data_IF_428723303474
#
_entry.id   IF_428723303474
#
_cell.length_a   1.000
_cell.length_b   1.000
_cell.length_c   1.000
_cell.angle_alpha   90.00
_cell.angle_beta   90.00
_cell.angle_gamma   90.00
#
_symmetry.space_group_name_H-M   'P 1'
#
loop_
_entity.id
_entity.type
_entity.pdbx_description
1 polymer ?
#
# COMPACT_ATOMS: atom_id res chain seq x y z
N UNK A 1 -1.08 -12.49 13.88
CA UNK A 1 -0.70 -11.75 13.15
C UNK A 1 -0.01 -11.29 12.54
N UNK A 2 -0.15 -11.13 11.13
CA UNK A 2 0.61 -11.00 10.25
C UNK A 2 1.24 -9.63 10.08
N UNK A 3 0.60 -8.54 10.65
CA UNK A 3 1.26 -7.20 10.17
C UNK A 3 1.49 -6.28 11.57
N UNK A 4 2.00 -5.51 12.06
CA UNK A 4 2.19 -4.84 12.56
C UNK A 4 0.95 -4.44 13.47
N UNK A 5 1.48 -3.97 14.55
CA UNK A 5 0.52 -3.16 15.64
C UNK A 5 -0.42 -2.31 15.74
N UNK A 6 0.29 -1.21 15.13
CA UNK A 6 0.05 0.04 14.19
C UNK A 6 0.19 0.46 12.50
N UNK A 7 -0.87 1.00 11.71
CA UNK A 7 -0.81 1.21 10.57
C UNK A 7 -1.00 2.57 10.34
N UNK A 8 0.14 3.52 10.42
CA UNK A 8 -0.09 4.83 10.03
C UNK A 8 -0.16 5.19 8.57
N UNK A 9 -1.46 6.09 7.87
CA UNK A 9 -1.28 6.29 7.22
C UNK A 9 -0.97 8.17 6.99
N UNK A 10 -0.36 7.94 6.33
CA UNK A 10 -0.37 9.92 6.43
C UNK A 10 -0.68 10.64 5.20
N UNK A 11 -0.62 12.09 5.14
CA UNK A 11 -1.69 12.85 4.37
C UNK A 11 -0.98 14.38 4.66
N UNK A 12 -1.45 15.36 3.74
CA UNK A 12 -0.83 16.54 4.00
C UNK A 12 -1.84 17.52 4.32
N UNK A 13 -1.89 18.00 5.31
CA UNK A 13 -2.54 19.03 6.20
C UNK A 13 -3.86 19.81 5.19
N UNK A 14 -4.52 20.15 5.35
CA UNK A 14 -6.04 20.38 5.09
C UNK A 14 -5.47 21.64 4.58
N UNK A 15 -4.94 22.73 5.63
CA UNK A 15 -4.96 24.03 5.33
C UNK A 15 -3.48 24.38 4.77
N UNK A 16 -2.75 23.36 4.40
CA UNK A 16 -1.64 23.37 3.87
C UNK A 16 -1.93 23.16 1.77
N UNK A 17 -3.53 23.09 1.97
CA UNK A 17 -4.40 22.57 0.62
C UNK A 17 -4.76 23.93 -0.33
N UNK A 18 -3.98 24.37 -1.41
CA UNK A 18 -4.74 25.52 -1.61
C UNK A 18 -5.67 25.61 -2.51
N UNK A 19 -6.60 26.05 -2.91
CA UNK A 19 -8.16 26.34 -3.38
C UNK A 19 -8.09 26.15 -4.66
N UNK A 20 -6.46 26.58 -5.27
CA UNK A 20 -6.31 26.55 -6.74
C UNK A 20 -4.71 25.25 -7.04
N UNK A 21 -5.45 23.98 -6.97
CA UNK A 21 -4.57 23.42 -7.51
C UNK A 21 -3.56 22.88 -8.70
N UNK A 22 -2.50 24.19 -8.62
CA UNK A 22 -2.04 24.31 -9.49
C UNK A 22 -0.62 23.06 -9.37
N UNK A 23 -0.15 22.54 -10.83
CA UNK A 23 0.48 21.64 -11.33
C UNK A 23 2.01 21.48 -10.71
N UNK A 24 2.43 22.99 -10.02
CA UNK A 24 3.42 23.02 -8.79
C UNK A 24 2.50 22.59 -7.22
N UNK A 25 1.30 22.76 -6.69
CA UNK A 25 0.49 22.20 -5.68
C UNK A 25 0.75 20.96 -5.71
N UNK A 26 0.31 20.19 -6.86
CA UNK A 26 0.25 18.89 -6.71
C UNK A 26 1.69 18.04 -6.64
N UNK A 27 2.83 18.82 -7.30
CA UNK A 27 4.42 18.65 -6.93
C UNK A 27 4.64 18.71 -5.66
N UNK A 28 4.29 19.68 -4.91
CA UNK A 28 4.26 20.03 -3.45
C UNK A 28 3.61 19.12 -2.71
N UNK A 29 2.80 18.49 -2.98
CA UNK A 29 2.09 17.31 -2.27
C UNK A 29 2.62 15.89 -2.21
N UNK A 30 2.62 16.04 -3.46
CA UNK A 30 3.65 14.71 -3.40
C UNK A 30 5.28 14.52 -2.83
N UNK A 31 6.23 15.61 -2.79
CA UNK A 31 7.57 15.99 -2.33
C UNK A 31 6.82 15.78 -0.69
N UNK A 32 5.94 16.37 -0.49
CA UNK A 32 5.35 16.64 1.33
C UNK A 32 5.15 15.45 1.91
N UNK A 33 5.40 14.23 1.12
CA UNK A 33 5.09 12.66 2.04
C UNK A 33 6.56 12.49 2.31
N UNK A 34 7.52 12.62 1.28
CA UNK A 34 9.06 12.14 1.67
C UNK A 34 9.80 13.00 2.52
N UNK A 35 8.98 13.89 3.08
CA UNK A 35 9.91 14.56 4.35
C UNK A 35 9.49 14.24 5.69
N UNK A 36 8.01 13.60 5.69
CA UNK A 36 7.28 13.34 7.29
C UNK A 36 8.23 12.69 7.69
N UNK A 37 9.25 12.21 8.96
CA UNK A 37 10.54 11.98 9.14
C UNK A 37 9.64 11.24 10.80
N UNK A 38 10.13 10.36 10.95
CA UNK A 38 9.95 10.09 12.47
C UNK A 38 11.33 9.42 12.93
N UNK A 39 11.77 9.54 14.41
CA UNK A 39 12.73 8.84 14.91
C UNK A 39 12.71 7.31 15.77
N UNK A 40 11.60 7.04 15.40
CA UNK A 40 10.80 5.70 15.87
C UNK A 40 11.61 4.78 15.47
N UNK A 41 12.01 3.84 16.03
CA UNK A 41 13.00 2.57 15.07
C UNK A 41 12.31 1.54 14.77
N UNK A 42 11.41 1.62 15.23
CA UNK A 42 10.15 0.31 14.88
C UNK A 42 9.18 0.84 13.49
N UNK A 43 9.37 1.58 13.09
CA UNK A 43 8.21 2.36 11.63
C UNK A 43 9.08 2.22 10.53
N UNK A 44 8.85 1.84 9.93
CA UNK A 44 9.11 0.94 8.87
C UNK A 44 7.93 2.11 7.12
N UNK A 45 8.80 2.45 6.45
CA UNK A 45 7.89 2.85 5.33
C UNK A 45 6.99 2.29 4.50
N UNK A 46 6.07 2.12 3.91
CA UNK A 46 5.34 1.40 2.69
C UNK A 46 4.40 2.35 2.03
N UNK A 47 3.89 1.81 1.16
CA UNK A 47 3.35 2.12 -0.08
C UNK A 47 1.66 1.24 -0.05
N UNK A 48 1.08 2.25 -0.02
CA UNK A 48 -0.46 1.42 -0.02
C UNK A 48 -1.53 1.79 -0.96
N UNK A 49 -2.27 1.15 -1.97
CA UNK A 49 -2.84 1.77 -2.81
C UNK A 49 -3.99 1.08 -3.18
N UNK A 50 -5.57 1.46 -3.54
CA UNK A 50 -6.42 0.84 -3.85
C UNK A 50 -6.53 0.62 -5.07
N UNK A 51 -6.65 -0.70 -5.33
CA UNK A 51 -7.30 -1.44 -6.81
C UNK A 51 -8.59 -1.99 -6.94
N UNK A 52 -8.97 -2.22 -7.78
CA UNK A 52 -10.13 -2.81 -8.12
C UNK A 52 -10.07 -3.79 -9.06
N UNK A 53 -10.74 -5.28 -8.65
CA UNK A 53 -10.81 -5.97 -9.50
C UNK A 53 -11.37 -6.12 -10.51
N UNK A 54 -11.37 -6.44 -11.76
CA UNK A 54 -11.82 -6.26 -13.29
C UNK A 54 -12.96 -7.51 -12.98
N UNK A 55 -14.24 -7.00 -13.12
CA UNK A 55 -15.00 -8.09 -13.34
C UNK A 55 -16.38 -7.38 -14.51
N UNK A 56 -16.85 -8.71 -15.33
CA UNK A 56 -17.92 -8.29 -16.15
C UNK A 56 -19.48 -8.01 -15.50
N UNK A 57 -19.49 -7.63 -14.11
CA UNK A 57 -20.56 -7.27 -13.47
C UNK A 57 -20.46 -6.02 -12.41
N UNK A 58 -21.67 -5.86 -11.53
CA UNK A 58 -21.58 -5.23 -10.87
C UNK A 58 -20.64 -5.47 -9.29
N UNK A 59 -20.08 -6.35 -9.33
CA UNK A 59 -19.37 -6.86 -8.25
C UNK A 59 -17.49 -6.74 -7.75
N UNK A 60 -16.96 -5.51 -8.60
CA UNK A 60 -16.05 -5.26 -8.92
C UNK A 60 -15.68 -5.06 -7.41
N UNK A 61 -14.39 -5.69 -6.58
CA UNK A 61 -14.00 -5.35 -5.27
C UNK A 61 -13.18 -4.58 -5.31
N UNK A 62 -12.78 -4.55 -3.84
CA UNK A 62 -11.47 -2.98 -3.46
C UNK A 62 -10.77 -4.15 -3.00
N UNK A 63 -9.42 -3.80 -3.53
CA UNK A 63 -8.20 -4.76 -3.10
C UNK A 63 -6.91 -4.02 -2.64
N UNK A 64 -6.52 -3.86 -1.50
CA UNK A 64 -5.31 -2.89 -0.97
C UNK A 64 -4.20 -3.54 -1.16
N UNK A 65 -3.23 -2.80 -2.01
CA UNK A 65 -2.28 -3.63 -2.62
C UNK A 65 -1.07 -2.36 -1.97
N UNK A 66 -0.18 -3.40 -1.12
CA UNK A 66 1.00 -2.85 0.02
C UNK A 66 2.53 -3.34 -0.82
N UNK A 67 2.75 -2.28 -1.06
CA UNK A 67 4.44 -2.41 -1.60
C UNK A 67 5.00 -2.41 0.17
N UNK A 68 6.07 -3.05 0.06
CA UNK A 68 6.68 -3.37 1.21
C UNK A 68 8.66 -3.41 1.19
N UNK A 69 8.82 -2.93 2.20
CA UNK A 69 10.34 -3.34 2.04
C UNK A 69 10.97 -4.27 1.90
N UNK A 70 12.62 -4.46 1.31
CA UNK A 70 12.64 -6.22 0.85
C UNK A 70 13.08 -6.55 1.91
N UNK A 71 13.46 -6.03 3.16
CA UNK A 71 13.28 -6.93 4.46
C UNK A 71 12.81 -6.52 5.65
N UNK A 72 11.55 -6.67 5.07
CA UNK A 72 10.25 -5.93 5.62
C UNK A 72 10.11 -6.54 7.22
N UNK A 73 10.91 -6.26 8.82
CA UNK A 73 10.08 -6.46 9.80
C UNK A 73 8.87 -7.65 10.40
N UNK A 74 7.42 -6.92 9.38
CA UNK A 74 6.55 -6.75 9.41
C UNK A 74 5.71 -7.98 8.57
N UNK A 75 6.39 -7.81 7.41
CA UNK A 75 5.19 -8.26 6.09
C UNK A 75 6.57 -9.37 5.54
N UNK A 76 6.04 -10.84 5.34
CA UNK A 76 7.55 -11.76 5.15
C UNK A 76 6.46 -12.57 4.28
N UNK A 77 6.94 -12.66 2.94
CA UNK A 77 6.18 -13.47 1.66
C UNK A 77 7.57 -14.09 1.54
N UNK A 78 7.89 -15.16 0.54
CA UNK A 78 8.92 -15.69 -0.34
C UNK A 78 8.90 -15.05 -1.53
N UNK A 79 9.73 -13.88 -1.40
CA UNK A 79 10.31 -12.94 -2.74
C UNK A 79 11.09 -13.85 -3.89
N UNK A 80 9.88 -13.83 -4.92
CA UNK A 80 11.23 -14.63 -6.20
C UNK A 80 10.74 -14.19 -7.38
N UNK A 81 12.05 -12.97 -7.67
CA UNK A 81 11.86 -11.44 -8.51
C UNK A 81 10.72 -10.92 -7.87
N UNK A 82 9.92 -10.09 -9.66
CA UNK A 82 9.41 -9.33 -9.41
C UNK A 82 7.71 -9.49 -9.15
N UNK A 83 7.42 -10.93 -8.52
CA UNK A 83 6.52 -11.46 -8.23
C UNK A 83 5.70 -10.77 -6.50
N UNK A 84 4.64 -11.43 -6.53
CA UNK A 84 3.80 -10.39 -5.89
C UNK A 84 2.68 -11.57 -4.73
N UNK A 85 2.51 -11.22 -3.39
CA UNK A 85 1.73 -12.63 -3.01
C UNK A 85 0.31 -11.90 -2.59
N UNK A 86 -0.41 -12.89 -2.56
CA UNK A 86 -2.18 -12.40 -2.21
C UNK A 86 -2.38 -12.80 -0.86
N UNK A 87 -3.14 -12.21 0.04
CA UNK A 87 -3.50 -12.79 1.03
C UNK A 87 -4.64 -14.25 1.06
N UNK A 88 -4.48 -15.06 1.65
CA UNK A 88 -5.41 -16.42 2.11
C UNK A 88 -6.71 -15.86 1.69
N UNK A 89 -7.34 -15.10 2.58
CA UNK A 89 -8.87 -14.55 2.25
C UNK A 89 -8.62 -14.21 0.47
N UNK A 90 -8.08 -13.47 -0.24
CA UNK A 90 -8.24 -13.27 -1.56
C UNK A 90 -7.99 -14.76 -2.41
N UNK A 91 -6.89 -15.44 -2.30
CA UNK A 91 -6.93 -16.86 -3.02
C UNK A 91 -7.53 -17.63 -2.49
N UNK A 92 -8.39 -17.57 -1.52
CA UNK A 92 -9.48 -18.22 -1.07
C UNK A 92 -11.19 -17.85 -2.08
N UNK A 93 -11.54 -16.50 -1.90
CA UNK A 93 -12.57 -16.16 -2.79
C UNK A 93 -12.22 -16.30 -4.14
N UNK A 94 -10.95 -16.10 -4.42
CA UNK A 94 -11.23 -15.80 -6.83
C UNK A 94 -10.47 -17.15 -6.49
N UNK A 95 -10.24 -18.40 -6.21
CA UNK A 95 -9.46 -19.60 -6.23
C UNK A 95 -8.20 -19.78 -7.20
N UNK A 96 -7.02 -18.51 -6.05
CA UNK A 96 -6.02 -18.12 -6.88
C UNK A 96 -4.93 -19.24 -6.09
N UNK A 97 -3.98 -19.39 -7.60
CA UNK A 97 -2.63 -20.10 -7.11
C UNK A 97 -1.74 -19.61 -7.31
N UNK A 98 -0.48 -20.25 -6.82
CA UNK A 98 0.87 -19.89 -7.50
C UNK A 98 1.11 -20.07 -8.42
N UNK A 99 1.57 -19.06 -9.06
CA UNK A 99 1.84 -18.93 -10.90
C UNK A 99 0.80 -18.20 -11.62
N UNK A 100 -0.61 -18.11 -10.87
CA UNK A 100 -1.46 -17.38 -11.95
C UNK A 100 -1.09 -16.01 -11.79
N UNK A 101 -1.60 -15.17 -12.92
CA UNK A 101 -1.51 -13.77 -13.18
C UNK A 101 -2.64 -13.37 -12.89
N UNK A 102 -3.01 -12.19 -12.09
CA UNK A 102 -4.41 -11.41 -11.75
C UNK A 102 -4.33 -9.92 -12.50
N UNK A 103 -5.44 -9.57 -12.54
CA UNK A 103 -5.11 -7.95 -13.54
C UNK A 103 -5.74 -7.59 -12.36
N UNK A 104 -5.59 -6.20 -11.88
CA UNK A 104 -6.74 -4.95 -11.16
C UNK A 104 -6.81 -4.06 -12.07
N UNK A 105 -7.58 -3.08 -11.66
CA UNK A 105 -7.61 -1.84 -12.28
C UNK A 105 -7.55 -0.49 -11.47
N UNK A 106 -7.72 0.62 -11.88
CA UNK A 106 -7.80 2.18 -11.25
C UNK A 106 -9.31 1.78 -11.22
N UNK A 107 -10.00 2.58 -9.96
CA UNK A 107 -11.03 2.45 -9.21
C UNK A 107 -11.62 4.15 -10.63
N UNK A 108 -10.95 4.37 -10.85
CA UNK A 108 -11.91 5.66 -12.21
C UNK A 108 -11.27 6.12 -13.37
N UNK A 109 -10.40 5.09 -14.18
CA UNK A 109 -9.53 5.49 -15.09
C UNK A 109 -9.80 3.81 -15.62
N UNK A 110 -9.27 3.83 -16.98
CA UNK A 110 -9.47 2.25 -17.53
C UNK A 110 -7.84 1.55 -17.52
N UNK A 111 -6.83 2.35 -17.02
CA UNK A 111 -5.76 1.39 -16.50
C UNK A 111 -5.94 0.16 -15.54
N UNK A 112 -5.21 -0.76 -16.14
CA UNK A 112 -5.09 -1.85 -15.49
C UNK A 112 -3.44 -2.51 -15.23
N UNK A 113 -3.25 -3.03 -14.67
CA UNK A 113 -1.94 -3.81 -14.20
C UNK A 113 -2.22 -5.23 -14.00
N UNK A 114 -1.26 -6.08 -14.47
CA UNK A 114 -1.21 -7.52 -14.24
C UNK A 114 0.08 -7.68 -13.39
N UNK A 115 -0.69 -8.68 -12.45
CA UNK A 115 0.24 -8.81 -11.24
C UNK A 115 0.53 -10.55 -11.42
N UNK A 116 1.75 -11.32 -11.24
CA UNK A 116 1.90 -11.98 -11.00
C UNK A 116 1.95 -12.97 -9.97
N UNK A 117 1.38 -13.76 -9.00
CA UNK A 117 1.02 -14.44 -8.32
C UNK A 117 1.97 -15.59 -7.73
N UNK A 118 2.90 -15.23 -6.55
CA UNK A 118 4.89 -15.90 -6.16
C UNK A 118 4.63 -16.41 -5.13
N UNK A 119 3.37 -16.13 -4.05
CA UNK A 119 3.28 -16.76 -3.10
C UNK A 119 1.69 -16.43 -2.50
N UNK A 120 1.40 -17.09 -1.39
CA UNK A 120 -0.12 -17.12 -0.56
C UNK A 120 0.23 -16.45 0.49
N UNK A 121 0.17 -15.27 0.88
CA UNK A 121 0.11 -14.86 2.48
C UNK A 121 -0.99 -15.16 3.19
N UNK A 122 -0.40 -15.83 4.51
CA UNK A 122 -1.34 -16.32 5.53
C UNK A 122 -2.15 -15.31 6.49
N UNK A 123 -2.84 -14.62 5.60
CA UNK A 123 -3.56 -13.70 6.29
C UNK A 123 -5.28 -13.76 6.00
N UNK A 124 -6.23 -13.20 6.61
CA UNK A 124 -7.76 -13.91 6.13
C UNK A 124 -8.24 -12.34 7.03
N UNK A 125 -7.64 -11.22 7.21
CA UNK A 125 -8.52 -9.74 7.32
C UNK A 125 -8.96 -9.10 6.17
N UNK A 126 -8.15 -9.12 5.18
CA UNK A 126 -8.98 -8.64 3.94
C UNK A 126 -8.32 -8.86 2.50
N UNK A 127 -8.85 -8.49 1.46
CA UNK A 127 -8.82 -8.47 0.19
C UNK A 127 -7.11 -8.02 0.18
N UNK A 128 -5.93 -8.56 -0.24
CA UNK A 128 -4.67 -7.75 -0.29
C UNK A 128 -3.61 -8.25 -1.04
N UNK A 129 -2.44 -7.61 -1.83
CA UNK A 129 -1.83 -8.29 -2.22
C UNK A 129 -0.65 -7.21 -1.73
N UNK A 130 0.51 -7.98 -1.84
CA UNK A 130 1.54 -7.62 -1.31
C UNK A 130 2.61 -7.92 -2.19
N UNK A 131 3.29 -6.90 -2.50
CA UNK A 131 4.66 -6.47 -3.35
C UNK A 131 5.87 -5.51 -2.36
N UNK A 132 6.80 -5.53 -3.83
CA UNK A 132 7.89 -5.03 -3.02
C UNK A 132 8.01 -3.55 -3.59
N UNK A 133 8.22 -2.49 -2.54
CA UNK A 133 7.60 -1.19 -2.41
C UNK A 133 7.85 -0.51 -3.97
N UNK A 134 9.50 -0.40 -4.27
CA UNK A 134 9.76 -0.25 -5.51
C UNK A 134 9.16 -0.46 -6.76
N UNK A 135 8.67 -2.34 -6.91
CA UNK A 135 8.23 -2.27 -7.65
C UNK A 135 6.53 -1.68 -8.09
N UNK A 136 5.59 -1.64 -6.58
CA UNK A 136 4.49 -0.60 -6.87
C UNK A 136 4.72 0.50 -7.05
N UNK A 137 5.75 1.16 -7.05
CA UNK A 137 5.83 2.25 -7.14
C UNK A 137 5.95 2.61 -8.37
N UNK A 138 6.81 1.85 -9.03
CA UNK A 138 7.36 1.82 -10.58
C UNK A 138 5.95 1.58 -10.66
N UNK A 139 5.24 0.62 -10.71
CA UNK A 139 4.04 0.29 -11.62
C UNK A 139 3.19 1.62 -11.24
N UNK A 140 2.69 2.42 -10.38
CA UNK A 140 1.53 3.09 -10.18
C UNK A 140 2.16 4.66 -10.70
N UNK A 141 3.52 4.60 -11.53
CA UNK A 141 4.13 5.67 -11.83
C UNK A 141 4.75 6.64 -11.06
N UNK A 142 5.09 5.94 -9.70
CA UNK A 142 5.54 6.86 -8.61
C UNK A 142 6.96 6.86 -8.20
N UNK A 143 7.75 8.06 -7.96
CA UNK A 143 9.30 7.69 -7.31
C UNK A 143 9.27 6.90 -6.46
N UNK A 144 10.69 6.10 -6.76
CA UNK A 144 11.11 5.00 -5.93
C UNK A 144 11.50 5.34 -4.43
N UNK A 145 11.13 6.27 -4.38
CA UNK A 145 11.19 7.02 -2.75
C UNK A 145 9.89 7.27 -1.72
N UNK A 146 9.28 7.34 -2.92
CA UNK A 146 7.36 7.51 -2.36
C UNK A 146 7.27 6.80 -1.52
N UNK A 147 5.99 6.87 -0.35
CA UNK A 147 5.83 6.07 0.64
C UNK A 147 4.33 6.61 1.08
N UNK A 148 3.76 5.81 1.45
CA UNK A 148 2.01 6.26 1.69
C UNK A 148 2.01 6.81 3.76
N UNK A 149 2.93 6.07 3.97
CA UNK A 149 2.59 5.73 5.56
C UNK A 149 4.08 4.75 6.36
N UNK A 150 3.41 4.79 7.80
CA UNK A 150 4.12 3.81 8.71
C UNK A 150 3.69 2.39 8.87
N UNK A 151 4.08 1.25 8.92
CA UNK A 151 3.76 0.39 9.37
C UNK A 151 4.87 0.56 10.77
N UNK A 152 4.37 0.17 12.40
CA UNK A 152 5.25 -0.11 13.16
C UNK A 152 4.50 -0.76 14.26
N UNK A 153 5.03 -1.50 15.23
CA UNK A 153 4.68 -1.86 16.53
C UNK A 153 4.63 -0.92 17.63
N UNK A 154 5.01 -0.06 17.66
CA UNK A 154 5.03 0.88 18.84
C UNK A 154 4.39 2.05 18.49
N UNK A 155 3.67 2.87 19.18
CA UNK A 155 3.08 3.91 18.73
C UNK A 155 4.47 5.37 18.29
N UNK A 156 3.73 5.85 17.34
CA UNK A 156 4.57 6.89 16.78
C UNK A 156 4.24 8.50 17.03
N UNK A 157 5.19 8.82 18.38
CA UNK A 157 5.02 9.84 18.54
C UNK A 157 5.67 11.54 18.22
N UNK A 158 6.31 11.57 17.58
CA UNK A 158 6.81 12.34 16.64
C UNK A 158 6.04 13.49 15.33
N UNK A 159 5.24 12.21 14.85
CA UNK A 159 4.41 12.85 13.72
C UNK A 159 3.36 13.91 14.31
N UNK A 160 3.79 15.01 13.97
CA UNK A 160 2.05 15.69 14.06
C UNK A 160 0.68 15.22 13.67
N UNK A 161 -0.13 15.30 14.26
CA UNK A 161 -1.46 14.62 13.69
C UNK A 161 -1.92 15.26 12.46
N UNK A 162 -1.90 16.30 12.23
CA UNK A 162 -2.40 16.89 11.23
C UNK A 162 -1.85 16.52 9.99
N UNK A 163 -0.68 16.01 10.20
CA UNK A 163 -0.30 14.88 9.00
C UNK A 163 -0.51 13.55 8.68
N UNK A 164 -1.14 13.12 9.59
CA UNK A 164 -1.95 11.27 10.24
C UNK A 164 -3.11 11.54 9.65
N UNK A 165 -4.02 10.68 8.17
CA UNK A 165 -4.82 10.70 7.60
C UNK A 165 -5.71 9.90 8.80
N UNK A 166 -5.28 8.27 9.15
CA UNK A 166 -5.68 7.26 9.81
C UNK A 166 -4.51 6.60 10.82
N UNK A 167 -4.94 6.39 11.88
CA UNK A 167 -3.89 5.09 12.70
C UNK A 167 -4.94 3.93 12.52
N UNK A 168 -4.16 2.86 12.38
CA UNK A 168 -5.56 1.29 12.46
C UNK A 168 -4.36 0.59 13.57
N UNK A 169 -4.92 0.54 14.41
CA UNK A 169 -5.02 -0.62 15.46
C UNK A 169 -5.14 -2.03 15.31
N UNK A 170 -4.00 -2.70 14.97
CA UNK A 170 -4.44 -4.07 14.57
C UNK A 170 -4.41 -5.43 15.38
N UNK A 171 -4.09 -4.62 16.73
CA UNK A 171 -4.25 -6.17 17.78
C UNK A 171 -6.05 -6.58 17.75
#
# INVERSE_FOLDING_TARGET
NMLCKYQYILQMPYDAMDDDPSLGTMMSMLLFQFDIQTQNEDAEKFTAYTLKTVDTGYNSEEITVYGVQPNSRYIHWRHTGSGAAVSATYAEKYNLHVGDTITLKEAYKDTRYTIKISDIYAYQGALCVFMNQEDLNAMLDYDSAYFSGYLSDTPITDIDEKYISSVIDLD
#
